data_IF_806244952046
#
_entry.id   IF_806244952046
#
_cell.length_a   1.000
_cell.length_b   1.000
_cell.length_c   1.000
_cell.angle_alpha   90.00
_cell.angle_beta   90.00
_cell.angle_gamma   90.00
#
_symmetry.space_group_name_H-M   'P 1'
#
loop_
_entity.id
_entity.type
_entity.pdbx_description
1 polymer ?
#
# COMPACT_ATOMS: atom_id res chain seq x y z
N UNK A 1 5.26 -5.46 -30.40
CA UNK A 1 6.85 -5.56 -29.78
C UNK A 1 6.37 -4.91 -28.34
N UNK A 2 7.08 -5.67 -27.33
CA UNK A 2 6.37 -5.08 -25.63
C UNK A 2 7.60 -3.97 -25.44
N UNK A 3 9.17 -4.11 -25.86
CA UNK A 3 9.93 -2.90 -26.03
C UNK A 3 9.68 -1.60 -27.27
N UNK A 4 9.15 -1.88 -28.22
CA UNK A 4 8.17 -0.44 -28.75
C UNK A 4 7.13 0.12 -27.87
N UNK A 5 6.47 -0.88 -27.32
CA UNK A 5 5.20 -0.63 -26.58
C UNK A 5 5.88 0.44 -25.28
N UNK A 6 6.44 -0.21 -24.30
CA UNK A 6 7.52 0.05 -23.40
C UNK A 6 8.00 1.94 -23.70
N UNK A 7 8.89 1.52 -24.68
CA UNK A 7 9.19 3.24 -25.21
C UNK A 7 8.30 3.89 -25.68
N UNK A 8 7.19 3.60 -26.58
CA UNK A 8 6.35 4.58 -26.86
C UNK A 8 5.64 5.29 -25.43
N UNK A 9 5.13 4.48 -24.70
CA UNK A 9 4.37 4.78 -23.46
C UNK A 9 5.36 6.09 -22.73
N UNK A 10 6.56 5.44 -22.30
CA UNK A 10 7.57 6.43 -21.99
C UNK A 10 8.29 7.93 -22.58
N UNK A 11 7.85 7.36 -23.99
CA UNK A 11 8.05 9.03 -24.14
C UNK A 11 6.64 9.62 -24.58
N UNK A 12 5.32 9.38 -24.21
CA UNK A 12 4.20 10.18 -23.90
C UNK A 12 4.34 11.39 -22.52
N UNK A 13 5.17 11.00 -22.10
CA UNK A 13 5.76 11.92 -20.84
C UNK A 13 7.02 12.71 -21.19
N UNK A 14 7.34 14.37 -21.51
CA UNK A 14 8.50 14.79 -22.15
C UNK A 14 9.52 14.42 -21.35
N UNK A 15 9.12 14.90 -20.16
CA UNK A 15 10.44 14.45 -19.10
C UNK A 15 10.97 13.16 -18.65
N UNK A 16 10.56 12.52 -19.53
CA UNK A 16 10.78 11.02 -19.61
C UNK A 16 11.86 10.46 -20.87
N UNK A 17 11.09 10.95 -22.01
CA UNK A 17 11.43 10.87 -23.17
C UNK A 17 12.93 12.29 -23.42
N UNK A 18 13.41 12.86 -22.65
CA UNK A 18 14.13 13.56 -22.49
C UNK A 18 15.65 12.69 -21.62
N UNK A 19 15.03 12.15 -20.72
CA UNK A 19 15.64 11.67 -20.01
C UNK A 19 16.37 9.92 -20.45
N UNK A 20 15.71 9.52 -20.78
CA UNK A 20 15.58 8.52 -21.37
C UNK A 20 16.29 8.23 -23.07
N UNK A 21 16.17 9.27 -23.45
CA UNK A 21 16.32 9.06 -25.37
C UNK A 21 17.85 8.23 -25.51
N UNK A 22 18.72 8.13 -24.90
CA UNK A 22 19.75 7.04 -25.19
C UNK A 22 19.68 6.45 -24.37
N UNK A 23 18.48 5.77 -23.41
CA UNK A 23 18.45 4.59 -22.70
C UNK A 23 18.94 3.02 -23.66
N UNK A 24 19.81 2.42 -23.09
CA UNK A 24 19.68 0.83 -23.67
C UNK A 24 19.00 0.00 -22.62
N UNK A 25 18.31 -0.72 -23.34
CA UNK A 25 17.11 -1.85 -22.32
C UNK A 25 17.96 -3.17 -22.31
N UNK A 26 19.03 -3.22 -21.55
CA UNK A 26 19.91 -4.40 -22.17
C UNK A 26 18.55 -5.72 -21.48
N UNK A 27 17.54 -5.53 -20.43
CA UNK A 27 16.76 -7.02 -19.85
C UNK A 27 15.75 -7.07 -21.34
N UNK A 28 14.73 -7.99 -21.67
CA UNK A 28 13.73 -8.35 -22.04
C UNK A 28 12.55 -7.28 -21.20
N UNK A 29 11.52 -7.23 -21.93
CA UNK A 29 10.67 -6.24 -21.31
C UNK A 29 9.37 -7.26 -20.60
N UNK A 30 9.71 -7.38 -19.39
CA UNK A 30 8.49 -8.37 -18.68
C UNK A 30 6.82 -7.67 -18.59
N UNK A 31 6.15 -8.51 -18.65
CA UNK A 31 4.65 -8.30 -18.11
C UNK A 31 3.87 -8.82 -17.28
N UNK A 32 3.57 -8.23 -16.21
CA UNK A 32 2.46 -8.65 -15.06
C UNK A 32 1.09 -8.13 -15.64
N UNK A 33 0.35 -8.82 -15.10
CA UNK A 33 -1.04 -8.75 -15.01
C UNK A 33 -1.86 -9.86 -14.04
N UNK A 34 -3.09 -9.23 -13.65
CA UNK A 34 -3.84 -10.15 -12.56
C UNK A 34 -2.75 -10.01 -10.77
N UNK A 35 -2.52 -9.02 -10.87
CA UNK A 35 -1.36 -8.97 -9.61
C UNK A 35 -2.53 -8.21 -8.22
N UNK A 36 -3.59 -7.84 -8.46
CA UNK A 36 -4.28 -8.17 -7.54
C UNK A 36 -5.39 -8.91 -7.27
N UNK A 37 -5.34 -9.79 -6.43
CA UNK A 37 -5.53 -10.75 -5.73
C UNK A 37 -6.08 -10.86 -4.16
N UNK A 38 -7.51 -11.39 -3.71
CA UNK A 38 -6.94 -11.34 -2.33
C UNK A 38 -7.81 -13.03 -1.93
N UNK A 39 -7.59 -13.68 -0.28
CA UNK A 39 -7.18 -14.84 0.02
C UNK A 39 -9.13 -14.45 1.14
N UNK A 40 -9.71 -15.86 1.40
CA UNK A 40 -10.83 -16.05 2.36
C UNK A 40 -10.08 -15.81 3.79
N UNK A 41 -9.06 -16.00 3.66
CA UNK A 41 -8.85 -16.55 5.31
C UNK A 41 -6.61 -16.58 4.72
N UNK A 42 -6.61 -15.61 5.81
CA UNK A 42 -5.23 -15.13 6.12
C UNK A 42 -4.57 -16.70 7.01
N UNK A 43 -5.16 -16.39 7.83
CA UNK A 43 -4.47 -18.02 8.70
C UNK A 43 -5.60 -18.85 9.50
N UNK A 44 -5.50 -19.93 9.94
CA UNK A 44 -5.42 -21.00 11.09
C UNK A 44 -4.83 -21.59 11.94
N UNK A 45 -4.84 -22.09 12.89
CA UNK A 45 -3.90 -23.36 13.73
C UNK A 45 -2.84 -24.00 12.96
N UNK A 46 -3.35 -24.17 11.58
CA UNK A 46 -2.60 -25.04 11.21
C UNK A 46 -1.34 -24.24 9.81
N UNK A 47 -1.76 -22.82 9.34
CA UNK A 47 -1.11 -22.28 8.47
C UNK A 47 -1.44 -20.84 8.08
N UNK A 48 -0.29 -20.00 7.74
CA UNK A 48 -0.27 -18.53 7.58
C UNK A 48 0.00 -18.04 6.26
N UNK A 49 -0.90 -17.37 5.74
CA UNK A 49 -0.57 -17.30 4.20
C UNK A 49 0.23 -15.35 4.36
N UNK A 50 1.44 -15.16 3.85
CA UNK A 50 2.47 -14.70 4.06
C UNK A 50 2.94 -13.26 2.66
N UNK A 51 2.74 -11.79 2.64
CA UNK A 51 2.69 -11.69 1.84
C UNK A 51 2.19 -11.35 0.75
N UNK A 52 2.52 -11.36 -0.85
CA UNK A 52 1.86 -11.66 -1.66
C UNK A 52 0.65 -13.02 -1.62
N UNK A 53 1.27 -13.93 -0.78
CA UNK A 53 0.22 -15.14 -0.59
C UNK A 53 -0.91 -14.98 0.01
N UNK A 54 -0.96 -13.59 0.74
CA UNK A 54 -2.52 -13.28 1.58
C UNK A 54 -2.64 -12.27 0.75
N UNK A 55 -2.75 -11.13 -0.01
CA UNK A 55 -3.10 -10.29 -0.63
C UNK A 55 -1.86 -9.53 -1.27
N UNK A 56 -2.52 -9.00 -2.37
CA UNK A 56 -1.78 -7.76 -2.86
C UNK A 56 -2.83 -6.94 -3.41
N UNK A 57 -2.10 -5.76 -3.42
CA UNK A 57 -3.19 -4.49 -4.19
C UNK A 57 -2.80 -3.95 -5.13
N UNK A 58 -1.50 -2.85 -4.82
CA UNK A 58 -1.22 -2.45 -6.34
C UNK A 58 0.28 -1.48 -6.01
N UNK A 59 1.22 -1.61 -7.13
CA UNK A 59 2.48 -0.99 -6.83
C UNK A 59 2.71 0.50 -6.55
N UNK A 60 1.63 0.99 -6.44
CA UNK A 60 2.06 3.01 -6.49
C UNK A 60 2.86 3.17 -5.18
N UNK A 61 2.37 2.21 -4.24
CA UNK A 61 2.97 3.13 -2.91
C UNK A 61 4.05 2.04 -2.28
N UNK A 62 4.74 1.06 -3.56
CA UNK A 62 5.71 0.27 -3.17
C UNK A 62 5.43 -0.19 -1.79
N UNK A 63 4.27 -0.71 -0.87
CA UNK A 63 3.98 -1.61 -0.33
C UNK A 63 4.20 -3.00 0.44
N UNK A 64 4.32 -3.29 -0.36
CA UNK A 64 4.29 -5.48 -1.00
C UNK A 64 5.49 -5.57 -0.25
N UNK A 65 6.83 -5.10 -0.37
CA UNK A 65 7.90 -5.99 0.96
C UNK A 65 7.54 -5.47 1.91
N UNK A 66 6.79 -4.56 2.62
CA UNK A 66 6.46 -4.10 3.75
C UNK A 66 5.68 -4.48 4.49
N UNK A 67 4.56 -5.28 3.67
CA UNK A 67 3.35 -6.01 4.13
C UNK A 67 4.05 -7.34 4.03
N UNK A 68 5.08 -7.77 3.14
CA UNK A 68 5.58 -9.51 2.98
C UNK A 68 6.21 -9.25 4.55
N UNK A 69 7.26 -8.08 5.00
CA UNK A 69 8.08 -8.66 6.38
C UNK A 69 7.09 -8.48 7.84
N UNK A 70 6.19 -7.86 7.62
CA UNK A 70 5.33 -7.26 8.73
C UNK A 70 4.73 -8.45 8.95
N UNK A 71 3.86 -9.13 7.87
CA UNK A 71 3.12 -10.77 7.92
C UNK A 71 4.42 -11.31 8.63
N UNK A 72 5.26 -11.27 7.87
CA UNK A 72 6.21 -12.51 8.57
C UNK A 72 6.56 -12.36 10.16
N UNK A 73 6.77 -10.73 10.43
CA UNK A 73 6.95 -10.87 11.48
C UNK A 73 5.61 -10.89 12.78
N UNK A 74 4.61 -10.67 11.87
CA UNK A 74 3.47 -11.33 13.11
C UNK A 74 3.17 -12.89 12.99
N UNK A 75 3.44 -13.31 12.00
CA UNK A 75 3.10 -15.37 12.30
C UNK A 75 3.91 -15.75 12.91
N UNK A 76 5.78 -15.04 12.68
CA UNK A 76 6.23 -15.51 13.81
C UNK A 76 6.10 -15.19 14.98
N UNK A 77 6.11 -13.79 15.85
CA UNK A 77 5.35 -14.28 16.79
C UNK A 77 4.65 -15.17 17.44
N UNK A 78 3.39 -15.05 16.48
CA UNK A 78 2.49 -16.29 16.91
C UNK A 78 3.06 -17.60 16.67
N UNK A 79 3.93 -18.09 15.95
CA UNK A 79 3.97 -19.96 15.79
C UNK A 79 5.27 -19.94 16.70
N UNK A 80 6.02 -18.61 17.38
CA UNK A 80 7.01 -19.04 18.57
C UNK A 80 6.07 -19.67 20.13
N UNK A 81 5.03 -18.35 20.22
CA UNK A 81 4.41 -18.72 21.04
C UNK A 81 3.22 -20.26 21.05
N UNK A 82 2.96 -20.48 20.24
CA UNK A 82 2.59 -21.75 19.77
C UNK A 82 3.26 -23.31 19.79
N UNK A 83 4.35 -22.85 19.69
CA UNK A 83 5.24 -24.13 19.63
C UNK A 83 5.89 -23.72 21.55
N UNK A 84 5.76 -22.58 21.96
CA UNK A 84 5.80 -23.04 23.28
C UNK A 84 4.88 -23.38 24.47
N UNK A 85 3.57 -24.38 23.68
CA UNK A 85 2.61 -24.44 24.06
C UNK A 85 1.79 -23.49 24.67
N UNK A 86 1.35 -22.09 23.87
CA UNK A 86 0.77 -21.47 24.15
C UNK A 86 -0.78 -21.27 23.44
N UNK A 87 -1.76 -21.27 24.47
CA UNK A 87 -3.04 -20.84 23.20
C UNK A 87 -3.03 -19.36 22.43
N UNK A 88 -2.85 -19.35 21.00
CA UNK A 88 -2.90 -18.44 20.39
C UNK A 88 -4.40 -18.00 19.17
N UNK A 89 -4.20 -17.07 19.43
CA UNK A 89 -5.78 -16.71 18.27
C UNK A 89 -5.12 -15.93 16.93
N UNK A 90 -5.02 -17.07 16.27
CA UNK A 90 -4.59 -16.30 14.63
C UNK A 90 -5.50 -15.41 13.93
N UNK A 91 -6.83 -15.46 14.58
CA UNK A 91 -7.47 -14.27 13.86
C UNK A 91 -7.39 -13.12 14.01
N UNK A 92 -7.25 -12.80 15.74
CA UNK A 92 -7.06 -11.45 15.99
C UNK A 92 -5.51 -11.19 16.33
N UNK A 93 -5.09 -11.98 16.62
CA UNK A 93 -3.15 -11.47 16.90
C UNK A 93 -2.39 -11.71 15.42
N UNK A 94 -2.93 -12.12 14.37
CA UNK A 94 -2.29 -11.90 13.10
C UNK A 94 -2.91 -11.82 11.93
N UNK A 95 -4.69 -12.40 11.80
CA UNK A 95 -5.24 -11.89 10.74
C UNK A 95 -6.02 -10.61 10.26
N UNK A 96 -6.56 -10.11 11.96
CA UNK A 96 -7.00 -9.17 11.89
C UNK A 96 -5.86 -7.34 12.33
N UNK A 97 -5.08 -7.97 12.79
CA UNK A 97 -3.42 -7.46 13.19
C UNK A 97 -3.08 -7.19 11.82
N UNK A 98 -3.02 -7.62 11.26
CA UNK A 98 -2.46 -7.82 9.72
C UNK A 98 -3.16 -6.71 8.66
N UNK A 99 -4.43 -7.02 8.39
CA UNK A 99 -5.68 -6.29 8.18
C UNK A 99 -5.52 -4.75 8.31
N UNK A 100 -5.06 -4.20 9.62
CA UNK A 100 -5.27 -2.67 10.12
C UNK A 100 -4.54 -2.33 8.64
N UNK A 101 -3.14 -2.47 8.33
CA UNK A 101 -1.83 -1.75 8.01
C UNK A 101 -2.39 -2.01 6.22
N UNK A 102 -3.08 -2.86 6.01
CA UNK A 102 -3.31 -3.39 4.71
C UNK A 102 -4.48 -2.76 4.10
N UNK A 103 -5.65 -2.77 4.73
CA UNK A 103 -6.85 -2.03 4.59
C UNK A 103 -6.38 -0.35 4.72
N UNK A 104 -5.33 0.09 5.19
CA UNK A 104 -4.99 0.91 5.70
C UNK A 104 -3.93 1.74 4.40
N UNK A 105 -2.98 0.89 3.57
CA UNK A 105 -2.97 0.87 2.39
C UNK A 105 -3.73 0.98 1.24
N UNK A 106 -4.64 0.03 1.44
CA UNK A 106 -5.67 0.26 0.40
C UNK A 106 -6.54 1.65 0.10
N UNK A 107 -7.10 1.74 1.40
CA UNK A 107 -7.24 3.51 1.63
C UNK A 107 -6.84 3.77 0.50
N UNK A 108 -5.47 4.19 0.72
CA UNK A 108 -4.58 5.23 -0.41
C UNK A 108 -4.38 5.03 -1.71
N UNK A 109 -4.18 3.52 -1.79
CA UNK A 109 -4.32 3.01 -3.18
C UNK A 109 -5.64 3.71 -3.53
N UNK A 110 -6.85 2.85 -3.75
CA UNK A 110 -7.41 3.35 -4.39
C UNK A 110 -7.99 5.12 -4.29
N UNK A 111 -7.67 5.71 -3.06
CA UNK A 111 -7.66 7.37 -2.65
C UNK A 111 -6.92 7.79 -3.96
N UNK A 112 -5.78 7.11 -4.98
CA UNK A 112 -4.69 7.33 -5.82
C UNK A 112 -5.80 7.43 -7.10
N UNK A 113 -6.42 6.54 -7.48
CA UNK A 113 -7.27 6.02 -8.65
C UNK A 113 -8.28 7.19 -8.39
N UNK A 114 -8.94 7.08 -7.42
CA UNK A 114 -10.26 7.87 -7.35
C UNK A 114 -10.17 9.46 -7.36
N UNK A 115 -8.78 10.02 -7.02
CA UNK A 115 -8.27 11.32 -6.87
C UNK A 115 -8.28 11.83 -5.54
N UNK A 116 -9.28 11.66 -4.40
CA UNK A 116 -9.01 12.28 -3.39
C UNK A 116 -7.78 12.17 -2.83
N UNK A 117 -6.85 11.34 -2.75
CA UNK A 117 -5.74 11.80 -2.40
C UNK A 117 -4.93 12.51 -3.12
N UNK A 118 -5.01 12.84 -4.35
CA UNK A 118 -4.23 13.73 -5.43
C UNK A 118 -4.70 14.93 -5.34
N UNK A 119 -5.73 14.83 -4.55
CA UNK A 119 -6.27 16.61 -3.92
C UNK A 119 -5.65 16.81 -2.63
N UNK A 120 -5.61 15.78 -1.70
CA UNK A 120 -4.77 16.50 -0.65
C UNK A 120 -3.17 16.45 -1.08
N UNK A 121 -2.48 15.29 -1.37
CA UNK A 121 -0.95 15.53 -1.31
C UNK A 121 -0.42 17.12 -2.64
N UNK A 122 -1.63 17.31 -3.98
CA UNK A 122 -1.32 18.25 -4.19
C UNK A 122 -1.80 19.43 -3.71
N UNK A 123 -2.89 19.80 -2.85
CA UNK A 123 -3.28 21.30 -2.18
C UNK A 123 -1.89 22.21 -1.84
N UNK A 124 -1.97 23.17 -1.90
CA UNK A 124 -0.58 24.03 -2.39
C UNK A 124 -0.61 24.80 -0.61
N UNK A 125 -1.31 25.14 0.34
CA UNK A 125 -1.68 25.02 2.20
C UNK A 125 -1.55 24.10 2.60
N UNK A 126 -0.86 22.52 2.68
CA UNK A 126 -1.31 21.64 3.40
C UNK A 126 -1.00 21.74 5.05
N UNK A 127 -2.16 21.31 5.82
CA UNK A 127 -1.57 21.51 7.45
C UNK A 127 -0.44 20.80 7.37
N UNK A 128 0.58 21.41 8.05
CA UNK A 128 1.88 20.71 7.67
C UNK A 128 1.74 18.90 9.09
N UNK A 129 1.15 18.95 10.13
CA UNK A 129 0.99 17.89 10.76
C UNK A 129 -0.10 16.73 10.11
N UNK A 130 -1.25 16.99 9.53
CA UNK A 130 -1.56 16.16 8.37
C UNK A 130 -0.66 15.56 7.70
N UNK A 131 0.24 16.25 6.84
CA UNK A 131 1.19 16.33 5.82
C UNK A 131 2.31 15.24 6.77
N UNK A 132 2.80 15.05 7.80
CA UNK A 132 3.41 14.39 8.21
C UNK A 132 2.73 13.07 8.66
N UNK A 133 1.58 12.80 9.05
CA UNK A 133 0.97 11.73 9.53
C UNK A 133 0.51 11.02 8.04
N UNK A 134 0.77 11.38 6.77
CA UNK A 134 -0.16 10.74 6.02
C UNK A 134 1.23 10.19 5.42
N UNK A 135 2.51 11.41 5.36
CA UNK A 135 3.41 10.77 5.08
C UNK A 135 4.44 9.60 5.91
N UNK A 136 3.81 9.27 6.88
CA UNK A 136 4.02 8.51 7.90
C UNK A 136 3.88 6.71 7.43
N UNK A 137 2.55 7.18 6.98
CA UNK A 137 1.51 6.09 6.37
C UNK A 137 2.14 5.56 5.03
N UNK A 138 3.30 6.51 4.06
CA UNK A 138 3.40 6.19 2.55
C UNK A 138 4.76 5.62 3.13
N UNK A 139 5.48 5.94 4.05
CA UNK A 139 7.17 5.59 4.66
C UNK A 139 6.90 4.22 5.48
N UNK A 140 5.48 4.01 5.19
CA UNK A 140 5.73 1.90 5.96
C UNK A 140 4.72 2.21 7.58
N UNK A 141 4.43 3.13 8.09
CA UNK A 141 3.75 3.36 9.67
C UNK A 141 2.41 3.18 9.62
N UNK A 142 1.95 2.02 8.72
CA UNK A 142 0.47 1.75 8.18
C UNK A 142 -0.26 0.84 9.75
N UNK A 143 0.46 0.48 10.33
CA UNK A 143 -0.08 -0.23 11.86
C UNK A 143 -0.39 0.82 12.90
N UNK A 144 0.44 1.87 12.93
CA UNK A 144 0.82 3.37 14.04
C UNK A 144 -0.83 3.50 14.22
N UNK A 145 -1.96 2.82 14.87
CA UNK A 145 -3.59 3.16 15.38
C UNK A 145 -3.05 4.73 16.18
N UNK A 146 -2.14 5.03 16.57
CA UNK A 146 -2.25 6.46 17.48
C UNK A 146 -2.22 7.59 15.68
N UNK A 147 -1.87 7.43 14.67
CA UNK A 147 -2.20 8.15 13.97
C UNK A 147 -3.76 7.62 13.29
N UNK A 148 -4.62 9.15 13.56
CA UNK A 148 -6.26 9.31 13.46
C UNK A 148 -5.76 8.94 11.76
N UNK A 149 -5.34 8.90 10.72
CA UNK A 149 -5.11 8.66 9.39
C UNK A 149 -4.87 7.12 9.25
N UNK A 150 -4.77 6.11 9.75
CA UNK A 150 -4.41 4.89 9.69
C UNK A 150 -6.01 4.52 10.43
N UNK A 151 -6.00 4.85 11.64
CA UNK A 151 -7.38 4.33 12.90
C UNK A 151 -8.50 3.95 11.54
N UNK A 152 -8.51 5.54 11.41
CA UNK A 152 -9.70 6.18 10.43
C UNK A 152 -9.62 6.51 9.03
N UNK A 153 -8.74 5.44 8.23
CA UNK A 153 -8.20 5.71 7.08
C UNK A 153 -9.40 6.56 5.91
N UNK A 154 -10.25 5.41 5.58
CA UNK A 154 -10.98 6.22 4.51
C UNK A 154 -12.27 7.38 4.73
N UNK A 155 -12.59 7.25 6.42
CA UNK A 155 -13.25 8.35 6.56
C UNK A 155 -12.77 9.47 6.85
N UNK A 156 -10.99 9.99 7.37
CA UNK A 156 -10.34 11.01 7.25
C UNK A 156 -10.18 11.63 5.72
N UNK A 157 -9.54 10.45 5.32
CA UNK A 157 -9.13 10.80 3.46
C UNK A 157 -10.17 11.41 3.26
N UNK A 158 -11.89 10.94 3.13
CA UNK A 158 -12.54 11.51 2.65
C UNK A 158 -12.65 13.09 2.94
N UNK A 159 -13.29 12.73 4.05
CA UNK A 159 -13.29 14.08 4.26
C UNK A 159 -12.33 15.41 4.13
N UNK A 160 -10.99 15.10 4.09
CA UNK A 160 -9.73 16.28 4.32
C UNK A 160 -10.01 16.28 2.88
N UNK A 161 -10.15 15.13 1.38
CA UNK A 161 -10.31 15.80 0.66
C UNK A 161 -11.81 16.88 0.35
N UNK A 162 -12.82 16.07 0.53
CA UNK A 162 -13.75 17.52 0.77
C UNK A 162 -13.34 18.71 1.27
N UNK A 163 -12.85 18.98 2.29
CA UNK A 163 -12.45 20.27 2.31
C UNK A 163 -11.41 21.02 1.94
N UNK A 164 -10.58 20.22 1.20
CA UNK A 164 -9.58 20.00 0.20
C UNK A 164 -10.29 20.76 -0.73
N UNK A 165 -11.57 20.31 -1.34
CA UNK A 165 -12.26 20.47 -2.76
C UNK A 165 -13.22 22.07 -2.63
N UNK A 166 -12.79 22.11 -0.83
CA UNK A 166 -14.60 22.95 -0.66
C UNK A 166 -13.67 24.64 -0.66
N UNK A 167 -12.65 23.99 -0.16
CA UNK A 167 -11.36 26.13 -0.42
C UNK A 167 -10.89 26.43 -1.44
N UNK A 168 -11.30 25.31 -2.54
CA UNK A 168 -10.85 26.05 -4.21
C UNK A 168 -11.39 25.89 -4.93
N UNK A 169 -12.21 26.14 -5.25
CA UNK A 169 -13.21 26.70 -6.68
C UNK A 169 -13.54 28.59 -6.51
#
# INVERSE_FOLDING_TARGET
DKLAALQQLANEEPGLASLLRNANYPNPVGELGGYSANVKRLATEHYALLGNAGEFLDPVFSSGVTIAMKSAQFAADCVVRQLNGEVVDWQEEYSERLMVGVNTFRTYGEGWYNGTLQDVIFYQAPNPRIKQMISAILAGYAWDTENPYVKQSEQRLSTLAELVRGEGF
#
